data_IF_241949444806
#
_entry.id   IF_241949444806
#
_cell.length_a   1.000
_cell.length_b   1.000
_cell.length_c   1.000
_cell.angle_alpha   90.00
_cell.angle_beta   90.00
_cell.angle_gamma   90.00
#
_symmetry.space_group_name_H-M   'P 1'
#
loop_
_entity.id
_entity.type
_entity.pdbx_description
1 polymer ?
#
# COMPACT_ATOMS: atom_id res chain seq x y z
N UNK A 1 -1.81 -14.56 6.09
CA UNK A 1 -0.07 -14.01 5.95
C UNK A 1 0.22 -14.55 7.23
N UNK A 2 1.99 -14.41 7.29
CA UNK A 2 2.89 -14.68 8.41
C UNK A 2 3.07 -13.84 9.79
N UNK A 3 1.77 -12.80 9.67
CA UNK A 3 1.85 -11.63 10.64
C UNK A 3 0.30 -11.08 10.51
N UNK A 4 -0.22 -11.28 11.62
CA UNK A 4 -2.00 -11.20 11.51
C UNK A 4 -1.85 -9.51 11.51
N UNK A 5 -1.15 -8.46 12.40
CA UNK A 5 -0.56 -7.06 12.45
C UNK A 5 -0.51 -6.53 11.09
N UNK A 6 0.39 -7.44 9.92
CA UNK A 6 0.74 -6.79 8.62
C UNK A 6 -0.86 -6.52 7.72
N UNK A 7 -1.59 -7.31 7.86
CA UNK A 7 -2.84 -7.69 6.97
C UNK A 7 -3.65 -6.53 7.43
N UNK A 8 -3.74 -6.21 8.66
CA UNK A 8 -4.45 -4.99 8.87
C UNK A 8 -3.72 -3.65 8.14
N UNK A 9 -2.35 -2.96 8.95
CA UNK A 9 -1.52 -2.42 8.01
C UNK A 9 -1.76 -2.54 6.42
N UNK A 10 -1.78 -3.53 6.14
CA UNK A 10 -1.60 -4.11 4.21
C UNK A 10 -3.34 -3.48 3.96
N UNK A 11 -4.80 -3.65 4.30
CA UNK A 11 -5.38 -3.36 3.65
C UNK A 11 -5.41 -1.84 3.91
N UNK A 12 -5.37 -1.03 5.40
CA UNK A 12 -5.32 0.52 5.65
C UNK A 12 -4.92 0.47 4.35
N UNK A 13 -3.32 0.38 3.96
CA UNK A 13 -2.31 0.79 2.64
C UNK A 13 -3.40 1.18 1.53
N UNK A 14 -3.96 -0.79 0.87
CA UNK A 14 -4.55 -0.70 -0.12
C UNK A 14 -5.95 0.24 -0.25
N UNK A 15 -6.20 0.86 1.23
CA UNK A 15 -7.99 1.69 0.97
C UNK A 15 -7.15 3.23 0.60
N UNK A 16 -6.24 3.14 1.38
CA UNK A 16 -5.32 4.69 0.78
C UNK A 16 -5.18 4.52 -0.47
N UNK A 17 -4.24 3.65 -0.63
CA UNK A 17 -3.90 3.98 -2.35
C UNK A 17 -5.19 3.78 -3.53
N UNK A 18 -6.27 3.03 -3.12
CA UNK A 18 -7.71 3.20 -4.02
C UNK A 18 -8.27 4.10 -4.04
N UNK A 19 -8.14 4.92 -2.50
CA UNK A 19 -8.62 6.53 -2.74
C UNK A 19 -7.63 7.49 -3.37
N UNK A 20 -6.36 7.80 -3.11
CA UNK A 20 -5.64 8.37 -4.06
C UNK A 20 -5.60 7.90 -5.59
N UNK A 21 -5.97 7.09 -6.31
CA UNK A 21 -6.01 6.59 -7.50
C UNK A 21 -7.37 6.34 -8.30
N UNK A 22 -9.00 7.09 -7.03
CA UNK A 22 -9.82 7.22 -7.26
C UNK A 22 -11.00 5.85 -7.94
N UNK A 23 -9.77 5.13 -7.16
CA UNK A 23 -10.68 3.24 -7.67
C UNK A 23 -11.23 2.89 -6.42
N UNK A 24 -11.70 3.51 -5.59
CA UNK A 24 -12.44 3.11 -4.65
C UNK A 24 -13.40 2.72 -4.99
N UNK A 25 -14.64 3.17 -5.31
CA UNK A 25 -16.32 3.36 -5.50
C UNK A 25 -15.74 1.62 -6.84
N UNK A 26 -15.00 1.77 -7.78
CA UNK A 26 -15.07 1.01 -8.58
C UNK A 26 -14.97 -0.73 -8.11
N UNK A 27 -13.87 -0.81 -7.06
CA UNK A 27 -13.28 -1.96 -5.96
C UNK A 27 -15.06 -1.81 -5.21
N UNK A 28 -16.00 -0.75 -4.75
CA UNK A 28 -16.49 -1.56 -4.44
C UNK A 28 -17.84 -1.99 -5.06
N UNK A 29 -18.10 -1.21 -6.07
CA UNK A 29 -19.11 -1.69 -6.78
C UNK A 29 -18.36 -3.14 -7.42
N UNK A 30 -17.62 -3.73 -8.12
CA UNK A 30 -17.33 -4.72 -8.58
C UNK A 30 -16.18 -5.63 -8.05
N UNK A 31 -15.50 -5.36 -7.19
CA UNK A 31 -14.28 -6.12 -6.21
C UNK A 31 -13.31 -5.93 -7.12
N UNK A 32 -12.04 -6.92 -6.25
CA UNK A 32 -10.69 -6.18 -6.95
C UNK A 32 -10.74 -7.30 -7.91
N UNK A 33 -11.58 -8.78 -7.31
CA UNK A 33 -11.40 -9.98 -8.88
C UNK A 33 -11.75 -9.36 -10.11
N UNK A 34 -12.49 -8.42 -10.32
CA UNK A 34 -13.28 -7.99 -11.62
C UNK A 34 -13.10 -7.05 -11.88
N UNK A 35 -12.01 -6.24 -11.44
CA UNK A 35 -11.43 -4.92 -11.74
C UNK A 35 -10.39 -5.48 -13.08
N UNK A 36 -9.46 -4.66 -13.96
CA UNK A 36 -8.95 -4.66 -14.35
C UNK A 36 -7.35 -5.52 -14.06
N UNK A 37 -6.18 -5.93 -14.60
CA UNK A 37 -4.77 -6.29 -14.20
C UNK A 37 -4.22 -5.33 -14.21
N UNK A 38 -4.72 -4.15 -15.07
CA UNK A 38 -3.64 -3.25 -14.92
C UNK A 38 -4.29 -2.28 -13.60
N UNK A 39 -5.14 -2.05 -12.93
CA UNK A 39 -5.91 -1.33 -12.00
C UNK A 39 -5.31 -2.35 -10.62
N UNK A 40 -5.62 -3.26 -10.65
CA UNK A 40 -5.26 -3.71 -9.63
C UNK A 40 -3.47 -3.93 -9.40
N UNK A 41 -2.92 -3.80 -10.93
CA UNK A 41 -1.06 -3.37 -10.41
C UNK A 41 -1.01 -2.75 -10.14
N UNK A 42 -1.69 -1.13 -10.32
CA UNK A 42 -1.02 0.02 -10.02
C UNK A 42 -1.29 -0.06 -8.46
N UNK A 43 -2.62 -0.49 -8.08
CA UNK A 43 -2.69 -0.19 -6.65
C UNK A 43 -1.80 -1.26 -6.14
N UNK A 44 -0.78 -2.21 -6.38
CA UNK A 44 -0.16 -3.08 -6.24
C UNK A 44 1.33 -2.47 -5.90
N UNK A 45 1.70 -1.69 -7.07
CA UNK A 45 3.04 -0.98 -7.40
C UNK A 45 3.38 0.25 -6.30
N UNK A 46 2.45 0.62 -6.19
CA UNK A 46 2.05 2.08 -5.00
C UNK A 46 2.30 1.17 -4.07
N UNK A 47 1.72 0.04 -3.49
CA UNK A 47 1.60 -0.25 -2.37
C UNK A 47 3.41 -0.07 -1.94
N UNK A 48 3.99 -1.10 -2.77
CA UNK A 48 5.39 -1.47 -2.81
C UNK A 48 6.61 0.16 -2.59
N UNK A 49 6.09 0.84 -3.34
CA UNK A 49 6.74 2.13 -3.43
C UNK A 49 6.70 2.84 -2.28
N UNK A 50 5.45 2.61 -1.52
CA UNK A 50 5.24 3.58 -0.12
C UNK A 50 5.88 2.70 0.60
N UNK A 51 5.92 1.07 0.65
CA UNK A 51 6.84 0.53 1.85
C UNK A 51 8.57 0.92 1.37
N UNK A 52 8.77 1.25 0.25
CA UNK A 52 9.86 1.23 0.29
C UNK A 52 10.33 2.52 1.19
N UNK A 53 9.73 3.59 0.07
CA UNK A 53 9.92 5.19 0.84
C UNK A 53 9.98 5.39 2.44
N UNK A 54 8.82 4.32 2.88
CA UNK A 54 8.59 3.94 4.22
C UNK A 54 10.13 3.51 4.87
N UNK A 55 10.59 2.69 4.50
CA UNK A 55 11.80 1.95 4.85
C UNK A 55 12.98 2.72 4.76
N UNK A 56 13.43 3.24 3.35
CA UNK A 56 14.06 4.75 3.13
C UNK A 56 14.37 5.56 4.44
N UNK A 57 13.08 5.81 4.68
CA UNK A 57 12.56 7.35 6.07
C UNK A 57 13.21 6.19 6.99
N UNK A 58 12.56 5.70 7.91
CA UNK A 58 13.13 4.85 8.70
C UNK A 58 15.06 4.65 8.62
N UNK A 59 15.64 4.25 8.04
CA UNK A 59 16.76 3.96 7.40
C UNK A 59 17.43 5.58 7.54
N UNK A 60 17.36 6.01 7.13
CA UNK A 60 18.07 7.71 6.91
C UNK A 60 17.57 8.09 8.65
N UNK A 61 16.27 8.05 9.14
CA UNK A 61 16.64 8.00 10.61
C UNK A 61 17.13 7.76 11.36
N UNK A 62 18.26 6.30 11.16
CA UNK A 62 18.77 5.33 12.30
C UNK A 62 20.10 6.07 11.81
N UNK A 63 20.43 6.42 10.86
CA UNK A 63 22.03 7.09 10.45
C UNK A 63 22.05 8.46 10.99
N UNK A 64 21.27 8.20 12.14
CA UNK A 64 21.41 10.05 12.77
C UNK A 64 22.30 9.49 14.70
N UNK A 65 23.57 8.90 14.63
CA UNK A 65 24.45 8.32 15.66
C UNK A 65 24.80 9.94 16.75
N UNK A 66 23.59 10.59 17.16
CA UNK A 66 24.28 11.64 17.80
C UNK A 66 22.85 11.56 19.30
N UNK A 67 23.03 10.68 19.81
CA UNK A 67 22.50 10.61 21.48
C UNK A 67 23.59 10.49 22.26
#
# INVERSE_FOLDING_TARGET
>A
MLVPQAEQALDNLKNEIASELGLTQKIQSVGYANMSPYEVGQIGGQMVKRMIEMVESQMANTNNPQR
#
